data_IF_204533122139
#
_entry.id   IF_204533122139
#
_cell.length_a   1.000
_cell.length_b   1.000
_cell.length_c   1.000
_cell.angle_alpha   90.00
_cell.angle_beta   90.00
_cell.angle_gamma   90.00
#
_symmetry.space_group_name_H-M   'P 1'
#
loop_
_entity.id
_entity.type
_entity.pdbx_description
1 polymer ?
#
# COMPACT_ATOMS: atom_id res chain seq x y z
N UNK A 1 6.56 11.97 12.64
CA UNK A 1 5.86 11.30 11.60
C UNK A 1 5.86 9.91 11.76
N UNK A 2 5.28 9.35 11.59
CA UNK A 2 4.51 7.79 11.86
C UNK A 2 4.27 7.51 9.90
N UNK A 3 4.81 6.11 9.73
CA UNK A 3 4.54 5.26 8.39
C UNK A 3 3.76 3.97 8.88
N UNK A 4 2.80 3.83 8.89
CA UNK A 4 1.48 2.49 8.91
C UNK A 4 2.33 1.78 8.46
N UNK A 5 1.97 1.61 7.34
CA UNK A 5 2.48 0.46 6.14
C UNK A 5 2.89 0.89 4.77
N UNK A 6 3.19 0.22 4.40
CA UNK A 6 3.80 0.09 2.80
C UNK A 6 3.40 -0.94 2.08
N UNK A 7 3.03 -0.71 0.80
CA UNK A 7 2.71 -1.68 -0.29
C UNK A 7 3.31 -1.92 -1.45
N UNK A 8 3.82 -2.91 -2.56
CA UNK A 8 3.99 -2.71 -3.57
C UNK A 8 3.09 -3.39 -4.40
N UNK A 9 2.56 -2.90 -5.42
CA UNK A 9 1.46 -3.49 -6.72
C UNK A 9 2.46 -3.65 -7.59
N UNK A 10 1.94 -4.64 -8.89
CA UNK A 10 2.37 -4.89 -9.47
C UNK A 10 1.51 -4.75 -10.84
N UNK A 11 1.73 -4.93 -11.49
CA UNK A 11 0.71 -4.40 -13.04
C UNK A 11 -0.47 -4.98 -13.49
N UNK A 12 -0.29 -6.78 -12.74
CA UNK A 12 -1.66 -7.50 -12.47
C UNK A 12 -1.92 -7.32 -11.83
N UNK A 13 -2.40 -6.38 -10.53
CA UNK A 13 -2.67 -6.19 -9.73
C UNK A 13 -2.73 -6.88 -8.82
N UNK A 14 -1.38 -7.42 -8.39
CA UNK A 14 -1.12 -8.23 -7.12
C UNK A 14 0.39 -7.87 -6.50
N UNK A 15 -0.62 -8.02 -4.82
CA UNK A 15 0.38 -7.37 -3.91
C UNK A 15 1.58 -8.24 -4.11
N UNK A 16 2.97 -7.50 -3.97
CA UNK A 16 4.01 -8.08 -4.62
C UNK A 16 4.97 -7.70 -2.98
N UNK A 17 4.60 -6.55 -2.21
CA UNK A 17 5.28 -6.65 -1.08
C UNK A 17 4.48 -6.09 0.04
N UNK A 18 4.83 -6.09 1.31
CA UNK A 18 3.70 -5.44 2.30
C UNK A 18 4.01 -5.50 3.38
N UNK A 19 4.82 -3.95 4.20
CA UNK A 19 4.83 -4.41 5.46
C UNK A 19 4.23 -3.28 6.36
N UNK A 20 4.16 -3.20 7.44
CA UNK A 20 3.58 -2.47 8.41
C UNK A 20 4.05 -2.88 9.37
N UNK A 21 4.48 -1.38 9.71
CA UNK A 21 5.55 -0.95 11.13
C UNK A 21 4.31 -1.14 12.90
N UNK A 22 2.75 -0.41 12.24
CA UNK A 22 1.96 -0.31 13.23
C UNK A 22 1.25 -0.91 13.12
N UNK A 23 0.43 -1.31 14.27
CA UNK A 23 -0.91 -2.66 14.63
C UNK A 23 -2.16 -1.34 14.62
N UNK A 24 -3.22 -2.31 14.15
CA UNK A 24 -4.28 -1.20 13.44
C UNK A 24 -4.57 -0.87 14.61
N UNK A 25 -5.48 -0.05 14.37
CA UNK A 25 -6.72 0.88 15.65
C UNK A 25 -7.48 0.05 16.11
N UNK A 26 -7.84 -0.32 17.04
CA UNK A 26 -8.77 -0.96 17.16
C UNK A 26 -10.60 -0.81 16.51
N UNK A 27 -11.14 0.80 16.22
CA UNK A 27 -11.80 1.08 15.94
C UNK A 27 -12.09 0.75 14.36
N UNK A 28 -11.10 0.24 13.54
CA UNK A 28 -11.24 -0.06 12.59
C UNK A 28 -11.54 -1.82 12.16
N UNK A 29 -11.20 -2.17 13.20
CA UNK A 29 -11.95 -3.93 13.43
C UNK A 29 -13.40 -3.86 13.43
N UNK A 30 -14.52 -2.92 13.16
CA UNK A 30 -15.62 -3.11 13.55
C UNK A 30 -16.58 -3.14 11.90
N UNK A 31 -16.69 -4.33 12.55
CA UNK A 31 -17.97 -4.56 11.60
C UNK A 31 -17.86 -4.66 9.85
N UNK A 32 -17.26 -5.83 9.64
CA UNK A 32 -17.48 -5.86 8.11
C UNK A 32 -18.71 -6.29 7.84
N UNK A 33 -19.79 -5.17 7.22
CA UNK A 33 -20.87 -5.60 6.72
C UNK A 33 -20.56 -5.93 5.19
N UNK A 34 -20.06 -7.05 4.85
CA UNK A 34 -20.70 -7.55 3.43
C UNK A 34 -21.81 -7.71 3.37
N UNK A 35 -22.33 -7.01 2.21
CA UNK A 35 -23.70 -7.51 1.82
C UNK A 35 -23.26 -9.13 1.48
N UNK A 36 -24.09 -9.76 1.75
CA UNK A 36 -23.81 -11.44 1.59
C UNK A 36 -25.23 -11.26 0.51
N UNK A 37 -24.82 -11.70 -0.85
CA UNK A 37 -26.11 -11.97 -1.84
C UNK A 37 -25.71 -13.30 -1.50
N UNK A 38 -27.68 -13.43 -0.75
CA UNK A 38 -27.89 -14.59 -0.77
C UNK A 38 -28.41 -15.48 -1.96
N UNK A 39 -27.50 -17.10 -2.07
CA UNK A 39 -28.13 -17.55 -2.57
C UNK A 39 -28.61 -18.86 -1.99
N UNK A 40 -30.36 -19.15 -2.15
CA UNK A 40 -30.68 -19.80 -1.52
C UNK A 40 -30.52 -21.52 -0.88
N UNK A 41 -30.72 -21.38 0.11
CA UNK A 41 -31.49 -22.97 0.78
C UNK A 41 -29.85 -24.06 1.33
N UNK A 42 -29.98 -23.97 2.88
CA UNK A 42 -30.40 -25.53 3.31
C UNK A 42 -30.94 -25.20 4.40
N UNK A 43 -31.94 -25.88 5.46
CA UNK A 43 -32.14 -25.89 6.15
C UNK A 43 -31.93 -26.81 6.89
N UNK A 44 -30.67 -27.21 7.80
CA UNK A 44 -29.94 -27.59 9.17
C UNK A 44 -28.62 -27.90 9.18
N UNK A 45 -27.78 -26.63 10.13
CA UNK A 45 -26.50 -27.00 10.05
C UNK A 45 -26.47 -26.26 11.47
N UNK A 46 -26.07 -26.38 12.71
CA UNK A 46 -25.85 -25.63 13.71
C UNK A 46 -25.24 -24.08 13.64
N UNK A 47 -25.73 -22.84 14.38
CA UNK A 47 -24.16 -21.69 14.33
C UNK A 47 -23.20 -21.86 14.55
N UNK A 48 -22.10 -21.89 13.97
CA UNK A 48 -20.96 -22.08 14.10
C UNK A 48 -20.41 -20.55 14.93
N UNK A 49 -20.54 -20.72 16.50
CA UNK A 49 -20.29 -19.40 17.80
C UNK A 49 -18.47 -19.23 17.47
N UNK A 50 -18.58 -18.24 17.51
CA UNK A 50 -17.08 -17.10 17.69
C UNK A 50 -15.95 -17.52 16.35
N UNK A 51 -15.79 -17.14 15.76
CA UNK A 51 -14.84 -16.85 14.82
C UNK A 51 -14.50 -15.81 13.98
N UNK A 52 -14.90 -14.46 14.42
CA UNK A 52 -14.61 -13.39 12.91
C UNK A 52 -13.60 -13.56 12.23
N UNK A 53 -13.29 -13.96 11.46
CA UNK A 53 -12.21 -14.20 10.35
C UNK A 53 -11.09 -12.85 10.50
N UNK A 54 -10.16 -12.52 11.02
CA UNK A 54 -9.25 -11.50 11.33
C UNK A 54 -8.62 -11.15 10.27
N UNK A 55 -9.52 -10.19 9.69
CA UNK A 55 -9.05 -9.29 7.93
C UNK A 55 -7.61 -9.50 8.29
N UNK A 56 -6.86 -10.52 7.16
CA UNK A 56 -5.55 -10.32 7.03
C UNK A 56 -5.11 -9.32 6.29
N UNK A 57 -3.86 -9.43 6.29
CA UNK A 57 -2.93 -8.37 5.77
C UNK A 57 -3.31 -8.54 4.13
N UNK A 58 -3.41 -9.26 3.48
CA UNK A 58 -4.07 -10.00 2.18
C UNK A 58 -5.15 -9.28 2.19
N UNK A 59 -6.48 -9.16 2.80
CA UNK A 59 -7.67 -8.77 2.27
C UNK A 59 -7.36 -7.28 2.62
N UNK A 60 -6.64 -6.71 3.51
CA UNK A 60 -6.76 -5.03 3.13
C UNK A 60 -5.53 -4.68 1.89
N UNK A 61 -4.86 -5.44 1.44
CA UNK A 61 -3.62 -5.08 0.51
C UNK A 61 -4.89 -5.00 -0.91
N UNK A 62 -5.98 -5.75 -0.88
CA UNK A 62 -6.76 -5.92 -1.88
C UNK A 62 -7.86 -5.05 -2.01
N UNK A 63 -8.34 -4.41 -0.66
CA UNK A 63 -9.33 -2.91 -0.21
C UNK A 63 -8.42 -1.64 -0.42
N UNK A 64 -7.23 -1.76 -0.34
CA UNK A 64 -6.41 -0.75 -0.70
C UNK A 64 -5.72 -0.28 -2.22
N UNK A 65 -5.92 -1.55 -2.79
CA UNK A 65 -5.56 -1.62 -4.21
C UNK A 65 -7.14 -1.15 -4.59
N UNK A 66 -8.33 -1.83 -4.40
CA UNK A 66 -9.31 -1.41 -5.28
C UNK A 66 -9.73 -0.34 -5.05
N UNK A 67 -9.47 0.54 -3.72
CA UNK A 67 -9.56 1.72 -3.35
C UNK A 67 -8.65 3.18 -4.67
N UNK A 68 -6.93 2.33 -4.53
CA UNK A 68 -6.19 3.10 -4.99
C UNK A 68 -7.06 3.07 -6.91
N UNK A 69 -6.96 2.03 -7.33
CA UNK A 69 -7.76 1.78 -8.33
C UNK A 69 -8.86 2.58 -9.23
N UNK A 70 -10.18 2.62 -8.18
CA UNK A 70 -11.38 3.90 -8.18
C UNK A 70 -10.92 4.51 -8.08
N UNK A 71 -9.78 5.95 -6.78
CA UNK A 71 -9.96 6.73 -7.37
C UNK A 71 -8.86 7.62 -8.18
N UNK A 72 -8.10 6.26 -8.73
CA UNK A 72 -7.36 6.96 -9.98
C UNK A 72 -8.02 7.13 -11.61
N UNK A 73 -9.19 6.28 -11.47
CA UNK A 73 -10.09 5.68 -12.46
C UNK A 73 -10.95 7.26 -13.08
N UNK A 74 -11.33 7.22 -11.32
CA UNK A 74 -12.03 8.90 -10.95
C UNK A 74 -11.49 10.30 -11.26
N UNK A 75 -10.18 10.06 -10.87
CA UNK A 75 -9.27 11.52 -11.28
C UNK A 75 -9.13 11.50 -12.74
N UNK A 76 -8.51 10.33 -13.89
CA UNK A 76 -8.54 10.27 -15.16
C UNK A 76 -10.17 10.62 -15.79
N UNK A 77 -10.88 10.08 -15.40
CA UNK A 77 -11.98 10.71 -15.63
C UNK A 77 -12.72 11.90 -15.80
N UNK A 78 -12.40 12.85 -14.16
CA UNK A 78 -12.60 14.17 -14.13
C UNK A 78 -11.60 15.48 -14.35
N UNK A 79 -10.11 14.56 -14.64
CA UNK A 79 -9.59 15.90 -14.30
C UNK A 79 -8.57 15.61 -16.24
N UNK A 80 -8.93 14.24 -16.40
CA UNK A 80 -8.72 14.58 -17.99
C UNK A 80 -6.97 13.40 -18.22
N UNK A 81 -6.40 13.31 -19.22
CA UNK A 81 -5.47 11.71 -19.45
C UNK A 81 -4.39 12.60 -19.20
N UNK A 82 -3.97 13.62 -18.35
CA UNK A 82 -2.63 13.73 -17.86
C UNK A 82 -2.79 13.94 -16.48
N UNK A 83 -3.97 13.71 -16.05
CA UNK A 83 -4.29 13.75 -14.53
C UNK A 83 -3.89 12.88 -13.81
N UNK A 84 -3.50 13.09 -12.88
CA UNK A 84 -2.76 11.02 -12.01
C UNK A 84 -3.10 11.57 -10.58
N UNK A 85 -4.00 10.57 -10.13
CA UNK A 85 -4.19 10.15 -8.44
C UNK A 85 -2.61 10.39 -7.44
N UNK A 86 -2.67 11.21 -6.73
CA UNK A 86 -1.14 11.04 -5.95
C UNK A 86 -1.30 10.68 -4.38
N UNK A 87 -2.66 11.58 -3.37
CA UNK A 87 -2.84 11.23 -2.36
C UNK A 87 -4.33 11.58 -1.92
N UNK A 88 -5.11 10.70 -0.79
CA UNK A 88 -5.85 11.13 -0.43
C UNK A 88 -5.96 11.24 1.10
N UNK A 89 -6.55 12.22 2.14
CA UNK A 89 -6.55 12.68 3.40
C UNK A 89 -8.10 12.06 4.15
N UNK A 90 -7.66 11.56 5.02
CA UNK A 90 -9.13 10.94 5.71
C UNK A 90 -8.68 11.56 7.22
N UNK A 91 -9.78 11.62 8.15
CA UNK A 91 -9.22 12.06 9.73
C UNK A 91 -8.34 11.59 10.56
N UNK A 92 -7.94 10.69 9.93
CA UNK A 92 -7.22 9.55 11.15
C UNK A 92 -5.81 9.26 9.91
N UNK A 93 -5.90 9.58 8.97
CA UNK A 93 -4.21 8.95 8.29
C UNK A 93 -4.37 9.43 6.71
N UNK A 94 -2.98 9.19 6.01
CA UNK A 94 -3.16 9.84 4.64
C UNK A 94 -2.13 8.62 3.88
N UNK A 95 -2.84 8.56 3.15
CA UNK A 95 -2.43 7.62 1.78
C UNK A 95 -1.71 8.26 0.33
N UNK A 96 -0.54 7.92 0.31
CA UNK A 96 0.43 8.73 -0.96
C UNK A 96 0.57 7.22 -1.56
N UNK A 97 0.40 7.62 -3.13
CA UNK A 97 0.73 6.89 -4.35
C UNK A 97 1.60 7.34 -5.20
N UNK A 98 2.64 6.25 -6.01
CA UNK A 98 3.24 6.67 -6.81
C UNK A 98 3.27 5.90 -7.75
N UNK A 99 2.77 5.95 -8.77
CA UNK A 99 3.15 4.69 -10.40
C UNK A 99 4.14 5.21 -11.03
N UNK A 100 4.87 4.27 -11.69
CA UNK A 100 5.63 3.49 -12.08
C UNK A 100 5.66 3.76 -14.12
N UNK A 101 6.06 4.13 -14.38
CA UNK A 101 5.98 4.01 -16.39
C UNK A 101 5.60 2.31 -16.44
N UNK A 102 6.25 1.81 -15.94
CA UNK A 102 5.97 -0.13 -15.93
C UNK A 102 5.05 -0.51 -15.29
N UNK A 103 4.08 0.56 -14.27
CA UNK A 103 2.76 0.14 -13.74
C UNK A 103 3.16 -0.62 -12.40
N UNK A 104 4.03 -0.26 -11.79
CA UNK A 104 4.17 -0.75 -10.38
C UNK A 104 3.82 0.48 -9.81
N UNK A 105 3.02 -0.20 -8.44
CA UNK A 105 2.68 0.92 -7.90
C UNK A 105 2.85 0.86 -6.66
N UNK A 106 3.29 1.82 -5.86
CA UNK A 106 3.99 1.83 -4.71
C UNK A 106 2.74 2.83 -3.80
N UNK A 107 2.19 2.32 -2.49
CA UNK A 107 1.15 2.79 -2.06
C UNK A 107 1.97 2.77 -0.54
N UNK A 108 1.94 3.90 0.53
CA UNK A 108 2.59 4.40 1.60
C UNK A 108 1.43 5.34 2.32
N UNK A 109 0.77 4.21 3.84
CA UNK A 109 0.23 4.86 4.69
C UNK A 109 0.88 5.72 6.08
N UNK A 110 0.14 6.44 6.35
CA UNK A 110 0.96 7.71 7.02
C UNK A 110 0.23 8.77 7.99
N UNK A 111 0.82 9.12 8.83
CA UNK A 111 -0.02 10.22 9.82
C UNK A 111 -0.31 11.16 9.00
N UNK A 112 -1.52 11.89 9.81
CA UNK A 112 -2.12 12.97 8.90
C UNK A 112 -1.15 13.81 8.56
N UNK A 113 -0.67 14.56 9.46
CA UNK A 113 0.49 15.61 9.41
C UNK A 113 1.29 15.68 8.46
N UNK A 114 1.80 14.23 8.44
CA UNK A 114 2.79 13.75 6.92
C UNK A 114 2.81 14.79 5.98
N UNK A 115 4.02 15.26 5.22
CA UNK A 115 3.85 16.34 3.94
C UNK A 115 3.90 15.23 2.28
N UNK A 116 3.99 15.33 1.64
CA UNK A 116 4.11 14.51 0.49
C UNK A 116 4.92 13.48 0.43
N UNK A 117 4.84 12.54 0.09
CA UNK A 117 5.92 11.43 0.39
C UNK A 117 6.21 10.94 -1.15
N UNK A 118 5.75 12.02 -2.23
CA UNK A 118 6.02 12.03 -3.51
C UNK A 118 7.46 11.58 -4.31
N UNK A 119 8.59 12.24 -3.22
CA UNK A 119 9.78 12.44 -3.30
C UNK A 119 10.42 11.06 -2.91
N UNK A 120 10.18 10.26 -1.58
CA UNK A 120 10.39 9.51 -0.80
C UNK A 120 9.78 7.88 -1.05
N UNK A 121 8.29 8.11 -1.80
CA UNK A 121 7.94 7.04 -2.71
C UNK A 121 9.04 6.60 -3.89
N UNK A 122 9.74 7.94 -4.57
CA UNK A 122 10.51 7.81 -5.96
C UNK A 122 11.50 7.10 -5.32
N UNK A 123 12.38 7.56 -4.76
CA UNK A 123 13.69 7.11 -3.66
C UNK A 123 13.67 5.62 -3.37
N UNK A 124 12.39 5.02 -2.58
CA UNK A 124 12.52 3.93 -2.68
C UNK A 124 11.99 3.15 -3.79
N UNK A 125 11.70 3.39 -5.09
CA UNK A 125 11.74 2.74 -6.37
C UNK A 125 13.30 2.74 -7.03
N UNK A 126 13.75 4.10 -7.07
CA UNK A 126 15.13 4.30 -8.05
C UNK A 126 16.05 3.73 -7.05
N UNK A 127 16.32 3.32 -6.09
CA UNK A 127 17.05 2.59 -4.55
C UNK A 127 16.83 1.97 -4.35
N UNK A 128 16.36 1.52 -4.07
CA UNK A 128 15.85 -0.30 -3.07
C UNK A 128 15.36 -0.83 -4.36
N UNK A 129 13.71 -0.47 -5.02
CA UNK A 129 13.04 -1.73 -5.84
C UNK A 129 13.97 -1.45 -7.02
N UNK A 130 14.85 -1.23 -8.05
CA UNK A 130 15.48 -1.01 -8.80
C UNK A 130 17.01 -1.53 -8.92
N UNK A 131 17.51 -1.94 -7.44
CA UNK A 131 18.44 -2.08 -6.80
C UNK A 131 18.82 -3.70 -6.24
N UNK A 132 17.75 -3.75 -5.80
CA UNK A 132 17.71 -5.66 -5.07
C UNK A 132 16.48 -6.37 -5.05
N UNK A 133 15.71 -5.69 -6.51
CA UNK A 133 14.67 -6.42 -6.99
C UNK A 133 14.83 -6.32 -8.58
N UNK A 134 14.77 -5.55 -9.17
CA UNK A 134 15.16 -5.63 -10.78
C UNK A 134 16.69 -5.88 -11.14
N UNK A 135 17.56 -5.46 -10.68
CA UNK A 135 18.61 -6.01 -11.02
C UNK A 135 19.80 -7.35 -10.29
N UNK A 136 18.35 -7.82 -9.15
CA UNK A 136 18.84 -9.52 -9.03
C UNK A 136 18.08 -10.44 -9.97
N UNK A 137 19.43 -11.41 -10.46
CA UNK A 137 18.83 -12.01 -11.69
C UNK A 137 17.99 -13.51 -11.21
N UNK A 138 17.78 -13.58 -9.28
CA UNK A 138 17.37 -14.52 -8.97
C UNK A 138 15.47 -13.80 -8.74
N UNK A 139 15.79 -12.39 -9.10
CA UNK A 139 14.87 -12.35 -8.84
C UNK A 139 13.66 -12.52 -10.05
N UNK A 140 12.03 -13.09 -9.59
CA UNK A 140 10.93 -13.21 -10.84
C UNK A 140 11.07 -12.20 -11.13
N UNK A 141 10.88 -12.12 -12.92
CA UNK A 141 10.55 -10.84 -13.79
C UNK A 141 8.84 -10.30 -13.56
N UNK A 142 8.32 -11.43 -13.40
CA UNK A 142 6.83 -11.47 -12.52
C UNK A 142 6.85 -12.15 -11.47
N UNK A 143 5.71 -11.78 -10.13
CA UNK A 143 5.25 -12.42 -9.12
C UNK A 143 4.74 -13.01 -9.08
N UNK A 144 3.91 -13.98 -10.15
CA UNK A 144 2.55 -14.75 -10.02
C UNK A 144 2.43 -15.38 -8.29
N UNK A 145 1.06 -15.29 -7.99
CA UNK A 145 0.73 -15.52 -6.68
C UNK A 145 1.16 -14.82 -5.47
N UNK A 146 2.07 -13.34 -5.62
CA UNK A 146 2.13 -12.48 -5.05
C UNK A 146 3.42 -12.67 -3.29
N UNK A 147 4.16 -13.93 -4.26
CA UNK A 147 5.29 -14.35 -4.05
C UNK A 147 7.00 -13.39 -4.29
N UNK A 148 5.79 -11.73 -3.99
CA UNK A 148 6.52 -11.01 -4.11
C UNK A 148 8.22 -10.49 -3.68
N UNK A 149 8.82 -9.76 -4.11
CA UNK A 149 9.96 -8.99 -3.44
C UNK A 149 10.45 -9.48 -1.96
N UNK A 150 11.19 -10.65 -2.22
CA UNK A 150 11.72 -11.51 -0.99
C UNK A 150 13.36 -11.47 -1.38
N UNK A 151 13.84 -10.25 -0.27
CA UNK A 151 15.11 -9.78 -0.75
C UNK A 151 15.35 -9.11 0.90
N UNK A 152 16.20 -9.63 1.63
CA UNK A 152 16.62 -9.17 3.08
C UNK A 152 17.70 -8.01 3.21
N UNK A 153 18.11 -7.69 1.97
CA UNK A 153 18.71 -6.09 2.18
C UNK A 153 17.90 -5.11 2.12
N UNK A 154 16.93 -5.42 0.64
CA UNK A 154 15.64 -4.46 0.25
C UNK A 154 14.63 -4.57 1.52
N UNK A 155 14.22 -4.79 2.44
CA UNK A 155 13.62 -5.15 3.75
C UNK A 155 14.11 -4.58 4.44
N UNK A 156 16.04 -4.60 5.17
CA UNK A 156 16.74 -4.10 5.81
C UNK A 156 17.06 -2.06 5.30
N UNK A 157 17.08 -2.40 3.80
CA UNK A 157 17.25 -0.78 3.33
C UNK A 157 15.70 0.15 3.34
N UNK A 158 14.59 -0.74 3.33
CA UNK A 158 13.30 -0.39 3.13
C UNK A 158 13.32 0.49 5.05
N UNK A 159 13.76 -0.34 6.06
CA UNK A 159 13.49 -0.06 7.63
C UNK A 159 14.33 1.26 7.80
N UNK A 160 15.23 0.91 6.94
CA UNK A 160 16.41 2.17 7.50
C UNK A 160 15.62 3.17 7.23
N UNK A 161 15.28 3.41 5.51
CA UNK A 161 15.16 4.49 4.90
C UNK A 161 13.34 5.22 5.41
N UNK A 162 12.91 4.19 6.14
CA UNK A 162 11.61 4.65 6.89
C UNK A 162 11.74 5.82 8.28
N UNK A 163 13.27 5.09 8.70
CA UNK A 163 13.68 5.47 10.14
C UNK A 163 14.24 6.91 9.76
N UNK A 164 15.02 7.19 8.89
CA UNK A 164 15.11 8.04 8.40
C UNK A 164 14.76 9.46 7.46
N UNK A 165 13.51 8.84 7.43
CA UNK A 165 12.45 9.73 6.68
C UNK A 165 12.14 10.91 7.46
N UNK A 166 11.92 10.96 8.26
CA UNK A 166 11.84 12.79 9.52
C UNK A 166 12.79 13.62 8.93
N UNK A 167 14.04 13.05 9.11
CA UNK A 167 15.21 13.51 8.99
C UNK A 167 15.76 13.90 7.44
N UNK A 168 15.56 13.31 6.24
CA UNK A 168 15.16 13.67 5.10
C UNK A 168 14.41 14.59 4.37
N UNK A 169 12.91 14.72 5.25
CA UNK A 169 12.09 16.14 4.86
C UNK A 169 12.36 17.22 5.87
N UNK A 170 12.79 17.03 6.95
CA UNK A 170 13.79 18.60 7.06
C UNK A 170 14.71 19.12 6.49
N UNK A 171 16.14 18.04 5.84
CA UNK A 171 16.70 18.51 5.34
C UNK A 171 16.34 19.31 3.83
N UNK A 172 15.23 18.96 2.91
CA UNK A 172 15.08 19.23 1.94
C UNK A 172 13.86 20.49 2.06
N UNK A 173 13.26 20.79 2.95
CA UNK A 173 12.69 21.83 3.28
C UNK A 173 13.25 22.79 3.30
N UNK A 174 14.42 23.07 4.10
CA UNK A 174 15.45 24.14 4.44
C UNK A 174 16.34 24.28 2.80
N UNK A 175 16.06 23.86 2.03
CA UNK A 175 17.13 24.25 0.70
C UNK A 175 15.61 25.26 -0.24
N UNK A 176 14.61 25.36 -0.03
CA UNK A 176 13.33 26.14 -0.32
C UNK A 176 13.15 27.50 0.19
N UNK A 177 13.89 27.77 1.22
CA UNK A 177 14.09 29.11 1.69
C UNK A 177 15.00 29.61 1.33
#
# INVERSE_FOLDING_TARGET
MVVYSFYIFDRHAECIYKRRWVPRPPSIIGKSSRPTSETSATPNAMPPVLGQPSRTTDDDAKLIFGTVFSLRNMVRKLGGEDDSFVTYRTSQYKLHYYETPTNIKFVMLTDVKSPSMRIALQQIYINLYVEYVVKNPLSPVEHPGGVGVNNELFEESLEQFVVYLPSLLNSTQGLTQ
#
